data_IF_147476488862
#
_entry.id   IF_147476488862
#
_cell.length_a   1.000
_cell.length_b   1.000
_cell.length_c   1.000
_cell.angle_alpha   90.00
_cell.angle_beta   90.00
_cell.angle_gamma   90.00
#
_symmetry.space_group_name_H-M   'P 1'
#
loop_
_entity.id
_entity.type
_entity.pdbx_description
1 polymer ?
#
# COMPACT_ATOMS: atom_id res chain seq x y z
N UNK A 1 6.74 -6.35 -8.27
CA UNK A 1 7.19 -5.22 -8.76
C UNK A 1 5.98 -5.03 -10.21
N UNK A 2 5.28 -3.62 -10.34
CA UNK A 2 4.55 -3.64 -11.68
C UNK A 2 4.41 -2.38 -11.90
N UNK A 3 4.53 -2.03 -13.40
CA UNK A 3 4.36 -0.80 -13.45
C UNK A 3 3.15 -0.17 -14.81
N UNK A 4 2.88 1.15 -14.40
CA UNK A 4 1.62 1.77 -15.46
C UNK A 4 2.38 2.60 -16.27
N UNK A 5 2.31 2.96 -17.55
CA UNK A 5 2.94 3.62 -18.03
C UNK A 5 2.14 4.91 -18.20
N UNK A 6 1.07 4.79 -18.39
CA UNK A 6 -0.09 5.65 -19.26
C UNK A 6 -0.08 6.49 -17.47
N UNK A 7 -0.03 5.97 -16.18
CA UNK A 7 0.12 6.96 -15.03
C UNK A 7 1.67 7.41 -14.76
N UNK A 8 2.33 6.74 -15.39
CA UNK A 8 3.81 6.88 -14.45
C UNK A 8 3.89 6.58 -13.38
N UNK A 9 3.77 5.56 -13.03
CA UNK A 9 3.56 4.65 -11.28
C UNK A 9 4.19 3.55 -10.99
N UNK A 10 4.39 3.22 -10.60
CA UNK A 10 5.40 2.33 -10.55
C UNK A 10 4.92 1.66 -8.85
N UNK A 11 4.60 0.25 -8.91
CA UNK A 11 3.76 -0.36 -7.70
C UNK A 11 5.23 -1.55 -7.41
N UNK A 12 6.05 -0.53 -5.61
CA UNK A 12 6.40 -1.82 -5.36
C UNK A 12 5.58 -2.54 -4.34
N UNK A 13 5.64 -4.45 -4.36
CA UNK A 13 4.41 -4.99 -3.93
C UNK A 13 5.22 -5.75 -3.13
N UNK A 14 5.19 -6.05 -1.62
CA UNK A 14 5.48 -7.33 -1.21
C UNK A 14 4.47 -7.70 -0.48
N UNK A 15 4.37 -9.34 -1.10
CA UNK A 15 3.68 -10.49 -0.30
C UNK A 15 3.79 -11.15 1.06
N UNK A 16 3.20 -10.73 2.15
CA UNK A 16 3.79 -11.74 3.06
C UNK A 16 3.44 -13.29 2.62
N UNK A 17 4.50 -13.67 2.86
CA UNK A 17 4.41 -14.95 3.36
C UNK A 17 5.72 -15.82 3.48
N UNK A 18 6.70 -14.97 3.53
CA UNK A 18 8.33 -15.34 3.42
C UNK A 18 8.70 -14.04 4.05
N UNK A 19 8.47 -12.63 3.40
CA UNK A 19 9.31 -11.75 3.95
C UNK A 19 8.12 -10.81 5.06
N UNK A 20 8.67 -10.13 5.49
CA UNK A 20 8.12 -9.24 6.61
C UNK A 20 7.30 -8.31 5.45
N UNK A 21 6.25 -7.05 6.51
CA UNK A 21 5.95 -5.97 6.04
C UNK A 21 7.20 -4.87 4.97
N UNK A 22 6.11 -4.14 4.74
CA UNK A 22 6.73 -2.86 4.23
C UNK A 22 6.54 -1.94 5.81
N UNK A 23 7.71 -1.99 6.69
CA UNK A 23 7.86 -0.89 7.81
C UNK A 23 8.57 0.23 7.72
N UNK A 24 8.54 0.79 8.54
CA UNK A 24 9.05 2.04 8.50
C UNK A 24 10.84 1.81 7.94
N UNK A 25 11.67 1.02 8.37
CA UNK A 25 13.20 0.99 8.21
C UNK A 25 13.25 0.67 6.34
N UNK A 26 12.17 -0.27 6.57
CA UNK A 26 11.99 -1.14 4.69
C UNK A 26 11.78 -0.08 3.87
N UNK A 27 10.93 0.99 4.64
CA UNK A 27 10.41 1.78 3.38
C UNK A 27 11.39 2.92 3.36
N UNK A 28 12.30 3.16 4.20
CA UNK A 28 13.39 3.76 4.17
C UNK A 28 14.45 3.49 2.97
N UNK A 29 14.10 1.84 2.84
CA UNK A 29 15.41 1.55 2.47
C UNK A 29 14.87 1.31 0.58
N UNK A 30 13.54 1.13 1.09
CA UNK A 30 12.40 1.15 -1.12
C UNK A 30 12.91 2.61 -1.24
N UNK A 31 12.63 3.81 -0.58
CA UNK A 31 13.34 4.92 -0.79
C UNK A 31 14.37 5.37 -1.24
N UNK A 32 15.11 5.06 -0.58
CA UNK A 32 16.93 4.86 -1.29
C UNK A 32 16.71 4.43 -2.26
N UNK A 33 16.47 3.13 -2.83
CA UNK A 33 16.97 2.01 -3.64
C UNK A 33 16.24 2.63 -5.14
N UNK A 34 15.49 3.35 -5.11
CA UNK A 34 14.50 4.36 -5.86
C UNK A 34 14.43 5.80 -6.64
N UNK A 35 15.49 6.28 -5.20
CA UNK A 35 15.87 7.70 -5.67
C UNK A 35 16.08 8.45 -6.79
N UNK A 36 16.58 7.58 -7.59
CA UNK A 36 16.65 8.08 -9.22
C UNK A 36 15.80 7.62 -10.32
N UNK A 37 14.11 7.09 -9.93
CA UNK A 37 12.99 6.31 -10.23
C UNK A 37 12.48 7.75 -10.77
N UNK A 38 12.49 7.93 -11.92
CA UNK A 38 11.00 9.23 -12.37
C UNK A 38 9.32 8.62 -12.49
N UNK A 39 10.08 7.49 -12.15
CA UNK A 39 7.94 7.27 -11.67
C UNK A 39 7.70 7.45 -10.23
N UNK A 40 6.51 8.06 -10.37
CA UNK A 40 6.02 7.90 -8.90
C UNK A 40 5.82 6.83 -8.20
N UNK A 41 6.05 6.41 -7.05
CA UNK A 41 6.15 4.97 -6.36
C UNK A 41 5.31 4.55 -5.64
N UNK A 42 4.17 3.86 -5.51
CA UNK A 42 3.28 3.44 -4.87
C UNK A 42 3.73 1.89 -4.02
N UNK A 43 3.93 2.08 -2.43
CA UNK A 43 4.43 0.78 -1.98
C UNK A 43 3.44 0.07 -0.80
N UNK A 44 3.14 -1.26 -1.40
CA UNK A 44 1.98 -1.83 -1.41
C UNK A 44 2.70 -3.03 -0.43
N UNK A 45 1.65 -3.19 0.98
CA UNK A 45 1.68 -4.38 1.39
C UNK A 45 0.53 -5.88 1.10
N UNK A 46 0.90 -6.59 0.44
CA UNK A 46 -0.13 -7.73 -0.07
C UNK A 46 -0.59 -9.09 1.01
N UNK A 47 -1.36 -9.41 1.48
CA UNK A 47 -2.03 -10.23 2.27
C UNK A 47 -2.89 -11.07 1.95
N UNK A 48 -3.12 -12.64 2.12
CA UNK A 48 -4.03 -13.49 1.36
C UNK A 48 -5.26 -13.19 2.22
N UNK A 49 -5.41 -12.93 3.52
CA UNK A 49 -6.23 -12.80 4.36
C UNK A 49 -6.59 -11.69 5.22
N UNK A 50 -7.42 -10.99 5.89
CA UNK A 50 -7.59 -10.26 6.97
C UNK A 50 -7.16 -10.86 8.39
N UNK A 51 -7.16 -11.86 8.59
CA UNK A 51 -6.30 -12.27 9.85
C UNK A 51 -4.97 -12.18 10.18
N UNK A 52 -4.49 -12.42 8.49
CA UNK A 52 -2.44 -12.26 8.69
C UNK A 52 -2.69 -11.12 8.50
N UNK A 53 -3.35 -9.94 7.87
CA UNK A 53 -3.42 -8.73 8.33
C UNK A 53 -2.87 -8.00 9.60
N UNK A 54 -4.14 -8.42 10.55
CA UNK A 54 -4.12 -7.93 11.64
C UNK A 54 -2.86 -8.30 12.14
N UNK A 55 -2.49 -9.01 11.91
CA UNK A 55 -1.21 -9.51 13.06
C UNK A 55 0.37 -8.74 13.08
N UNK A 56 -0.28 -7.92 11.81
CA UNK A 56 1.34 -7.05 10.99
C UNK A 56 0.80 -5.53 11.44
N UNK A 57 -0.32 -5.30 11.26
CA UNK A 57 -1.29 -4.19 11.15
C UNK A 57 -0.03 -3.17 11.87
N UNK A 58 0.14 -3.23 13.39
CA UNK A 58 0.80 -2.28 13.74
C UNK A 58 2.62 -2.05 13.44
N UNK A 59 3.47 -2.69 12.29
CA UNK A 59 4.36 -2.70 12.23
C UNK A 59 4.38 -2.04 10.62
N UNK A 60 3.32 -1.88 9.82
CA UNK A 60 3.51 -1.44 8.57
C UNK A 60 3.72 0.44 8.49
N UNK A 61 4.34 0.79 7.74
CA UNK A 61 4.58 1.94 7.55
C UNK A 61 3.03 2.95 7.20
N UNK A 62 3.19 3.92 7.67
CA UNK A 62 2.19 5.41 7.37
C UNK A 62 2.94 5.65 5.78
N UNK A 63 2.22 6.56 4.76
CA UNK A 63 2.56 6.47 3.45
C UNK A 63 2.37 5.36 2.76
N UNK A 64 1.84 4.10 3.23
CA UNK A 64 2.21 3.07 2.02
C UNK A 64 0.26 2.30 2.12
N UNK A 65 0.28 1.35 0.92
CA UNK A 65 -1.13 0.93 0.67
C UNK A 65 -1.15 -0.90 1.06
N UNK A 66 -1.97 -0.90 1.50
CA UNK A 66 -2.36 -2.32 2.11
C UNK A 66 -3.18 -3.15 0.78
N UNK A 67 -2.85 -4.20 0.20
CA UNK A 67 -3.99 -4.54 -0.38
C UNK A 67 -4.19 -6.37 0.41
N UNK A 68 -5.46 -6.54 0.18
CA UNK A 68 -5.86 -8.51 0.77
C UNK A 68 -6.54 -8.95 -0.24
N UNK A 69 -6.17 -10.35 -0.63
CA UNK A 69 -6.95 -11.08 -1.69
C UNK A 69 -8.16 -11.29 -1.58
N UNK A 70 -8.38 -11.57 -0.08
CA UNK A 70 -9.92 -12.09 0.46
C UNK A 70 -11.31 -10.84 0.15
N UNK A 71 -10.64 -9.70 -0.42
CA UNK A 71 -11.32 -8.26 -0.12
C UNK A 71 -10.69 -7.09 -1.57
N UNK A 72 -10.52 -8.16 -2.77
CA UNK A 72 -9.68 -7.71 -3.84
C UNK A 72 -9.79 -6.08 -4.57
N UNK A 73 -11.17 -6.01 -4.43
CA UNK A 73 -11.60 -4.54 -4.53
C UNK A 73 -11.22 -3.15 -3.80
N UNK A 74 -10.91 -3.83 -2.85
CA UNK A 74 -10.84 -2.59 -1.32
C UNK A 74 -8.89 -2.50 -1.69
N UNK A 75 -8.12 -1.57 -1.12
CA UNK A 75 -7.31 -0.90 -0.84
C UNK A 75 -7.14 -0.37 1.10
N UNK A 76 -6.55 -0.31 1.45
CA UNK A 76 -6.41 0.53 2.86
C UNK A 76 -5.55 1.16 2.84
N UNK A 77 -5.33 2.44 3.28
CA UNK A 77 -4.66 3.65 3.22
C UNK A 77 -3.88 3.91 4.23
N UNK A 78 -2.62 3.17 4.56
CA UNK A 78 -2.20 3.31 5.37
C UNK A 78 -1.58 5.46 5.61
N UNK A 79 -2.86 6.43 6.15
CA UNK A 79 -2.32 7.87 5.75
C UNK A 79 -1.70 8.41 4.96
N UNK A 80 -1.43 9.95 4.95
CA UNK A 80 -0.46 10.54 4.19
C UNK A 80 -1.49 11.85 3.89
N UNK A 81 -0.86 12.63 3.09
CA UNK A 81 -1.16 14.02 2.20
C UNK A 81 -2.41 13.97 1.78
N UNK A 82 -3.05 12.83 1.20
CA UNK A 82 -3.32 12.54 -0.03
C UNK A 82 -4.89 12.29 0.32
N UNK A 83 -5.54 12.19 1.32
CA UNK A 83 -6.77 11.72 2.00
C UNK A 83 -7.54 12.22 2.86
N UNK A 84 -8.24 13.23 2.99
CA UNK A 84 -9.22 14.02 4.09
C UNK A 84 -10.34 14.50 3.35
N UNK A 85 -11.51 13.43 3.51
CA UNK A 85 -13.03 13.87 3.09
C UNK A 85 -13.67 13.07 3.88
N UNK A 86 -15.32 13.63 3.68
CA UNK A 86 -16.35 13.02 4.13
C UNK A 86 -17.07 12.14 2.98
N UNK A 87 -17.28 10.26 3.20
CA UNK A 87 -17.67 9.53 2.28
C UNK A 87 -19.16 9.97 1.84
N UNK A 88 -19.77 9.87 0.72
CA UNK A 88 -20.61 10.09 -0.04
C UNK A 88 -21.62 8.90 0.61
N UNK A 89 -22.70 10.22 1.02
CA UNK A 89 -23.86 9.46 1.35
C UNK A 89 -25.08 9.17 0.44
N UNK A 90 -25.24 7.81 -0.14
CA UNK A 90 -26.30 7.75 -1.08
C UNK A 90 -27.30 7.86 -0.16
N UNK A 91 -28.52 9.41 -0.59
CA UNK A 91 -29.41 9.43 -0.97
C UNK A 91 -30.32 9.05 -1.54
N UNK A 92 -31.34 7.70 -0.71
CA UNK A 92 -32.22 7.23 -1.90
C UNK A 92 -33.66 8.09 -1.76
N UNK A 93 -33.41 9.46 -2.80
CA UNK A 93 -34.91 9.64 -2.98
C UNK A 93 -35.46 8.86 -4.07
#
# INVERSE_FOLDING_TARGET
MAYSEQKNWLYLIEAVHSSGVISNVRLLELKKLTEKCQADIIFVTAFLDHHTFRKFAGDIAWETEVWIADAPDHIIHFDGEKFLGPYSQITNT
#
